data_IF_207409096333
#
_entry.id   IF_207409096333
#
_cell.length_a   1.000
_cell.length_b   1.000
_cell.length_c   1.000
_cell.angle_alpha   90.00
_cell.angle_beta   90.00
_cell.angle_gamma   90.00
#
_symmetry.space_group_name_H-M   'P 1'
#
loop_
_entity.id
_entity.type
_entity.pdbx_description
1 polymer ?
#
# COMPACT_ATOMS: atom_id res chain seq x y z
N UNK A 1 -9.62 21.74 4.43
CA UNK A 1 -9.05 21.43 3.39
C UNK A 1 -10.51 20.48 2.72
N UNK A 2 -11.01 20.54 1.70
CA UNK A 2 -11.84 19.95 1.19
C UNK A 2 -11.29 18.80 0.51
N UNK A 3 -12.05 17.58 -0.05
CA UNK A 3 -11.58 16.40 -0.70
C UNK A 3 -11.14 17.00 -2.37
N UNK A 4 -11.65 18.31 -2.85
CA UNK A 4 -11.29 18.52 -4.04
C UNK A 4 -9.49 18.67 -4.28
N UNK A 5 -8.97 19.37 -2.62
CA UNK A 5 -7.22 19.78 -3.25
C UNK A 5 -6.63 18.72 -2.77
N UNK A 6 -7.15 17.37 -2.82
CA UNK A 6 -6.67 15.92 -2.99
C UNK A 6 -6.36 15.23 -3.90
N UNK A 7 -7.50 15.85 -5.10
CA UNK A 7 -7.87 15.55 -6.60
C UNK A 7 -6.85 16.09 -7.24
N UNK A 8 -6.70 17.76 -6.42
CA UNK A 8 -6.31 18.75 -7.98
C UNK A 8 -4.57 18.28 -8.37
N UNK A 9 -3.62 17.95 -7.30
CA UNK A 9 -2.58 17.14 -7.89
C UNK A 9 -2.28 16.27 -9.08
N UNK A 10 -3.44 15.09 -8.96
CA UNK A 10 -4.06 14.12 -9.76
C UNK A 10 -4.35 14.92 -11.11
N UNK A 11 -5.52 15.85 -10.82
CA UNK A 11 -6.27 16.32 -12.49
C UNK A 11 -4.87 16.92 -13.18
N UNK A 12 -4.10 17.78 -12.51
CA UNK A 12 -3.10 18.46 -12.81
C UNK A 12 -1.52 17.48 -13.94
N UNK A 13 -1.15 16.50 -12.96
CA UNK A 13 -0.62 15.61 -13.27
C UNK A 13 -1.23 15.01 -14.93
N UNK A 14 -2.37 14.48 -14.90
CA UNK A 14 -3.29 14.41 -15.57
C UNK A 14 -3.95 14.61 -16.84
N UNK A 15 -3.46 16.42 -16.88
CA UNK A 15 -3.45 17.03 -17.86
C UNK A 15 -5.46 17.69 -17.79
N UNK A 16 -6.02 17.26 -17.22
CA UNK A 16 -7.44 17.42 -17.03
C UNK A 16 -7.59 18.67 -16.71
N UNK A 17 -8.98 19.65 -17.25
CA UNK A 17 -9.14 20.71 -16.81
C UNK A 17 -10.00 20.65 -15.90
N UNK A 18 -10.15 21.66 -14.93
CA UNK A 18 -10.63 21.83 -13.61
C UNK A 18 -12.11 21.34 -13.86
N UNK A 19 -12.99 21.66 -14.92
CA UNK A 19 -14.26 20.67 -15.03
C UNK A 19 -14.71 19.55 -14.73
N UNK A 20 -13.66 18.96 -14.98
CA UNK A 20 -13.60 17.85 -14.72
C UNK A 20 -14.06 16.96 -13.40
N UNK A 21 -13.71 17.92 -12.33
CA UNK A 21 -15.22 17.67 -10.88
C UNK A 21 -16.22 18.11 -11.10
N UNK A 22 -16.51 18.63 -12.64
CA UNK A 22 -18.55 18.83 -12.40
C UNK A 22 -19.23 17.23 -12.49
N UNK A 23 -20.02 17.13 -11.50
CA UNK A 23 -20.80 16.03 -11.30
C UNK A 23 -19.70 15.32 -10.28
N UNK A 24 -18.56 15.23 -9.55
CA UNK A 24 -18.22 14.86 -8.69
C UNK A 24 -18.43 14.91 -7.45
N UNK A 25 -19.69 13.98 -6.70
CA UNK A 25 -20.23 13.83 -5.51
C UNK A 25 -19.16 12.98 -4.31
N UNK A 26 -18.99 13.46 -2.83
CA UNK A 26 -18.29 13.18 -2.09
C UNK A 26 -19.04 12.95 -0.74
N UNK A 27 -19.07 11.76 -0.67
CA UNK A 27 -20.19 11.71 1.01
C UNK A 27 -19.06 10.81 2.40
N UNK A 28 -19.62 11.10 3.00
CA UNK A 28 -18.99 11.00 4.94
C UNK A 28 -18.07 11.09 5.14
N UNK A 29 -18.26 10.99 6.50
CA UNK A 29 -17.08 11.51 7.67
C UNK A 29 -15.68 11.77 6.91
N UNK A 30 -14.52 12.47 7.13
CA UNK A 30 -13.21 12.88 6.88
C UNK A 30 -12.46 11.73 7.59
N UNK A 31 -11.06 11.94 7.38
CA UNK A 31 -10.02 11.58 8.13
C UNK A 31 -9.85 12.66 9.48
N UNK A 32 -9.21 11.69 10.80
CA UNK A 32 -8.72 9.84 10.56
C UNK A 32 -9.89 9.54 10.59
N UNK A 33 -10.07 8.06 9.76
CA UNK A 33 -11.17 7.09 9.89
C UNK A 33 -10.64 6.53 10.05
N UNK A 34 -8.94 6.25 10.04
CA UNK A 34 -8.40 5.04 10.33
C UNK A 34 -7.12 5.83 11.88
N UNK A 35 -6.68 5.24 12.56
CA UNK A 35 -6.01 5.50 13.52
C UNK A 35 -4.44 5.59 12.63
N UNK A 36 -4.18 6.45 11.94
CA UNK A 36 -3.05 6.48 10.88
C UNK A 36 -2.62 8.08 11.34
N UNK A 37 -1.15 8.14 11.40
CA UNK A 37 -0.76 9.41 11.05
C UNK A 37 -0.99 10.39 9.85
N UNK A 38 -1.24 9.06 8.98
CA UNK A 38 -1.61 9.36 7.34
C UNK A 38 -2.89 10.06 7.14
N UNK A 39 -3.31 11.31 5.90
CA UNK A 39 -4.66 11.34 5.60
C UNK A 39 -5.39 10.67 4.50
N UNK A 40 -5.00 9.16 4.67
CA UNK A 40 -5.38 7.71 3.52
C UNK A 40 -6.75 7.82 3.07
N UNK A 41 -7.85 8.35 3.80
CA UNK A 41 -9.03 8.52 3.28
C UNK A 41 -8.69 9.14 2.40
N UNK A 42 -8.06 10.74 2.94
CA UNK A 42 -8.29 11.72 1.52
C UNK A 42 -7.45 11.13 0.01
N UNK A 43 -6.62 10.65 0.39
CA UNK A 43 -5.57 9.76 -0.74
C UNK A 43 -6.59 8.46 -1.37
N UNK A 44 -7.80 7.66 -0.70
CA UNK A 44 -8.46 7.42 -1.54
C UNK A 44 -9.59 7.49 -2.16
N UNK A 45 -10.27 8.45 -1.52
CA UNK A 45 -10.97 9.34 -2.30
C UNK A 45 -10.42 10.09 -3.61
N UNK A 46 -9.11 10.91 -3.48
CA UNK A 46 -9.07 11.59 -4.85
C UNK A 46 -8.43 10.45 -5.81
N UNK A 47 -7.85 9.29 -5.60
CA UNK A 47 -7.72 8.37 -6.06
C UNK A 47 -8.87 7.44 -6.91
N UNK A 48 -9.73 6.94 -6.00
CA UNK A 48 -11.00 6.94 -6.72
C UNK A 48 -11.90 7.69 -7.14
N UNK A 49 -12.06 8.82 -7.34
CA UNK A 49 -12.45 9.64 -7.65
C UNK A 49 -11.93 10.08 -9.36
N UNK A 50 -10.60 10.01 -9.29
CA UNK A 50 -9.79 9.71 -10.32
C UNK A 50 -10.05 8.51 -11.42
N UNK A 51 -10.02 7.41 -10.85
CA UNK A 51 -11.00 6.34 -11.50
C UNK A 51 -11.93 6.38 -12.34
N UNK A 52 -13.27 7.02 -11.72
CA UNK A 52 -14.31 7.20 -11.64
C UNK A 52 -14.82 8.12 -12.51
N UNK A 53 -14.18 9.67 -12.76
CA UNK A 53 -13.82 10.56 -13.73
C UNK A 53 -13.26 10.20 -14.83
N UNK A 54 -12.36 9.58 -15.13
CA UNK A 54 -11.54 9.24 -16.35
C UNK A 54 -13.00 8.10 -17.37
N UNK A 55 -13.07 7.57 -17.15
CA UNK A 55 -14.15 6.73 -17.67
C UNK A 55 -15.46 7.62 -18.20
N UNK A 56 -15.87 8.37 -17.12
CA UNK A 56 -17.02 9.62 -17.24
C UNK A 56 -17.13 10.42 -18.10
N UNK A 57 -15.66 10.88 -17.91
CA UNK A 57 -15.19 12.02 -19.53
C UNK A 57 -14.89 11.17 -20.78
N UNK A 58 -14.49 10.05 -20.72
CA UNK A 58 -14.87 9.44 -22.04
C UNK A 58 -15.53 9.13 -22.91
N UNK A 59 -17.08 8.81 -21.98
CA UNK A 59 -18.13 8.93 -21.74
C UNK A 59 -19.14 10.14 -22.60
N UNK A 60 -18.38 11.13 -21.94
CA UNK A 60 -18.84 12.59 -22.78
C UNK A 60 -18.16 13.14 -23.51
N UNK A 61 -16.86 12.56 -24.33
CA UNK A 61 -16.12 13.20 -25.59
C UNK A 61 -16.83 12.33 -26.31
N UNK A 62 -17.78 10.88 -26.20
CA UNK A 62 -17.83 10.07 -27.07
C UNK A 62 -19.51 10.25 -27.38
N UNK A 63 -20.24 10.40 -26.27
CA UNK A 63 -22.13 10.86 -26.59
C UNK A 63 -22.01 12.32 -26.53
N UNK A 64 -21.14 13.17 -25.82
CA UNK A 64 -21.61 14.52 -25.46
C UNK A 64 -22.72 14.45 -24.03
N UNK A 65 -23.14 13.04 -23.32
CA UNK A 65 -23.84 13.41 -22.02
C UNK A 65 -22.83 12.93 -20.93
N UNK A 66 -23.45 13.68 -20.23
CA UNK A 66 -22.02 13.46 -18.70
C UNK A 66 -22.59 12.62 -17.71
N UNK A 67 -22.07 12.12 -17.05
CA UNK A 67 -22.40 11.00 -15.89
C UNK A 67 -21.92 11.76 -14.59
N UNK A 68 -22.98 11.81 -13.59
CA UNK A 68 -22.44 11.81 -12.25
C UNK A 68 -21.70 10.93 -11.24
N UNK A 69 -20.70 11.26 -10.76
CA UNK A 69 -19.39 10.12 -10.04
C UNK A 69 -19.14 10.28 -8.63
N UNK A 70 -19.88 9.40 -7.76
CA UNK A 70 -20.37 9.82 -6.36
C UNK A 70 -19.07 8.49 -5.98
N UNK A 71 -18.10 9.04 -4.66
CA UNK A 71 -17.53 8.71 -3.49
C UNK A 71 -17.83 8.78 -2.57
N UNK A 72 -17.81 7.45 -1.77
CA UNK A 72 -17.97 7.34 -0.41
C UNK A 72 -17.21 7.17 0.44
N UNK A 73 -16.65 8.10 1.21
CA UNK A 73 -15.23 8.26 1.92
C UNK A 73 -14.74 7.01 2.52
N UNK A 74 -15.94 6.44 3.41
CA UNK A 74 -15.37 5.30 4.18
C UNK A 74 -15.85 4.13 3.49
N UNK A 75 -15.70 4.04 2.48
CA UNK A 75 -15.91 3.09 1.26
C UNK A 75 -14.75 3.06 0.68
N UNK A 76 -13.99 4.19 0.18
CA UNK A 76 -12.35 4.38 -0.14
C UNK A 76 -12.08 3.98 0.48
N UNK A 77 -11.90 4.21 2.03
CA UNK A 77 -11.20 3.92 3.13
C UNK A 77 -10.88 2.67 3.19
N UNK A 78 -12.22 1.84 3.38
CA UNK A 78 -12.26 0.29 3.33
C UNK A 78 -11.27 -0.35 2.51
N UNK A 79 -11.17 0.27 1.21
CA UNK A 79 -10.91 -0.65 0.10
C UNK A 79 -9.01 -0.41 0.21
N UNK A 80 -8.85 0.26 1.11
CA UNK A 80 -7.66 -0.21 1.02
C UNK A 80 -6.94 -0.84 2.25
N UNK A 81 -8.32 -1.76 2.69
CA UNK A 81 -8.11 -2.83 3.58
C UNK A 81 -8.84 -4.03 2.87
N UNK A 82 -9.20 -4.06 1.66
CA UNK A 82 -10.13 -5.35 1.37
C UNK A 82 -9.83 -6.52 1.33
N UNK A 83 -8.42 -6.56 1.64
CA UNK A 83 -7.99 -7.84 2.16
C UNK A 83 -8.39 -8.65 3.50
N UNK A 84 -8.74 -7.67 4.43
CA UNK A 84 -9.18 -7.82 5.98
C UNK A 84 -10.48 -8.25 5.61
N UNK A 85 -11.34 -8.06 4.80
CA UNK A 85 -12.97 -7.32 4.47
C UNK A 85 -13.19 -8.71 3.38
N UNK A 86 -12.32 -9.85 3.15
CA UNK A 86 -12.38 -10.70 2.18
C UNK A 86 -13.12 -11.93 3.01
N UNK A 87 -13.64 -12.40 2.25
CA UNK A 87 -14.62 -14.31 3.06
C UNK A 87 -14.65 -15.09 2.00
N UNK A 88 -14.06 -16.33 2.51
CA UNK A 88 -14.44 -16.97 1.18
C UNK A 88 -15.40 -17.77 2.35
N UNK A 89 -16.22 -18.87 1.13
CA UNK A 89 -17.59 -18.94 1.74
C UNK A 89 -18.10 -18.74 2.96
N UNK A 90 -18.39 -17.56 3.10
CA UNK A 90 -18.80 -16.65 4.55
C UNK A 90 -17.59 -17.11 5.22
N UNK A 91 -16.99 -17.60 5.36
CA UNK A 91 -15.64 -18.20 6.47
C UNK A 91 -14.58 -16.56 6.30
N UNK A 92 -13.86 -16.13 7.53
CA UNK A 92 -12.95 -15.30 7.13
C UNK A 92 -11.55 -15.65 6.20
N UNK A 93 -11.26 -14.85 5.89
CA UNK A 93 -9.52 -15.93 4.95
C UNK A 93 -8.34 -15.38 6.10
N UNK A 94 -7.93 -16.09 6.60
CA UNK A 94 -6.31 -16.13 7.01
C UNK A 94 -5.76 -15.26 6.37
N UNK A 95 -4.87 -14.29 7.26
CA UNK A 95 -4.12 -13.09 6.34
C UNK A 95 -2.74 -13.55 7.59
N UNK A 96 -2.53 -14.48 7.66
CA UNK A 96 -1.49 -14.79 8.78
C UNK A 96 -0.29 -14.69 7.76
N UNK A 97 0.49 -14.29 8.58
CA UNK A 97 1.93 -13.78 7.68
C UNK A 97 3.33 -14.86 7.80
N UNK A 98 3.68 -15.36 7.18
CA UNK A 98 5.46 -16.42 7.91
C UNK A 98 5.97 -15.59 9.34
N UNK A 99 6.21 -16.62 10.06
CA UNK A 99 6.80 -16.27 11.33
C UNK A 99 8.12 -14.96 11.41
N UNK A 100 8.92 -15.19 10.15
CA UNK A 100 9.89 -14.71 9.87
C UNK A 100 10.05 -13.63 9.09
N UNK A 101 8.89 -13.16 8.51
CA UNK A 101 8.05 -12.24 8.01
C UNK A 101 8.48 -10.85 9.48
N UNK A 102 9.33 -9.75 9.18
CA UNK A 102 9.19 -8.45 10.27
C UNK A 102 10.47 -7.63 9.84
N UNK A 103 10.49 -6.91 10.61
CA UNK A 103 11.19 -5.56 10.99
C UNK A 103 12.43 -5.92 11.76
N UNK A 104 13.77 -6.30 11.63
CA UNK A 104 14.72 -6.78 12.17
C UNK A 104 15.75 -5.88 12.52
N UNK A 105 16.51 -5.39 13.87
CA UNK A 105 17.72 -4.47 13.80
C UNK A 105 18.61 -5.33 13.18
N UNK A 106 19.45 -4.06 12.61
CA UNK A 106 20.88 -4.11 11.53
C UNK A 106 21.90 -4.02 12.53
N UNK A 107 22.84 -3.51 12.34
CA UNK A 107 24.46 -2.64 12.30
C UNK A 107 23.96 -1.46 12.47
N UNK A 108 24.68 -0.69 13.22
CA UNK A 108 24.90 0.92 13.21
C UNK A 108 23.53 1.47 13.76
N UNK A 109 22.34 0.88 14.45
CA UNK A 109 20.96 1.42 14.88
C UNK A 109 19.83 0.84 13.73
N UNK A 110 20.40 0.70 12.32
CA UNK A 110 19.54 0.74 11.16
C UNK A 110 18.37 -0.65 11.19
N UNK A 111 17.67 -0.79 10.54
CA UNK A 111 16.75 -1.75 10.49
C UNK A 111 16.68 -2.22 8.93
N UNK A 112 16.44 -3.78 8.91
CA UNK A 112 16.32 -4.45 7.96
C UNK A 112 14.85 -5.14 7.90
N UNK A 113 14.26 -4.67 6.87
CA UNK A 113 12.43 -5.48 6.46
C UNK A 113 13.28 -6.92 5.50
N UNK A 114 12.07 -7.86 6.46
CA UNK A 114 12.37 -9.45 5.61
C UNK A 114 10.95 -9.67 4.61
N UNK A 115 10.95 -9.70 3.72
CA UNK A 115 9.23 -10.20 3.16
C UNK A 115 9.06 -11.45 2.34
N UNK A 116 9.03 -12.32 3.99
CA UNK A 116 9.40 -13.95 3.64
C UNK A 116 7.95 -14.41 3.15
N UNK A 117 6.64 -13.86 3.00
CA UNK A 117 5.38 -14.81 2.75
C UNK A 117 5.53 -15.71 1.65
N UNK A 118 6.38 -15.99 0.62
CA UNK A 118 6.32 -16.13 0.00
C UNK A 118 7.12 -16.90 -0.28
N UNK A 119 7.18 -18.49 -0.35
CA UNK A 119 8.28 -19.72 -0.01
C UNK A 119 9.41 -19.55 -0.87
N UNK A 120 9.45 -19.00 -2.07
CA UNK A 120 10.98 -18.67 -2.99
C UNK A 120 12.05 -17.49 -2.49
N UNK A 121 10.63 -16.33 -1.40
CA UNK A 121 11.81 -15.51 -1.06
C UNK A 121 12.42 -15.73 0.31
N UNK A 122 11.12 -16.36 0.60
CA UNK A 122 12.00 -16.70 2.27
C UNK A 122 13.29 -17.62 2.39
N UNK A 123 13.31 -19.00 1.42
CA UNK A 123 13.88 -19.68 0.80
C UNK A 123 15.52 -18.26 0.74
N UNK A 124 15.04 -17.64 -0.52
CA UNK A 124 16.21 -16.97 -0.36
C UNK A 124 16.98 -15.99 0.58
N UNK A 125 15.99 -15.24 1.33
CA UNK A 125 16.30 -14.55 2.98
C UNK A 125 17.36 -16.01 3.54
N UNK A 126 16.60 -17.06 3.82
CA UNK A 126 17.18 -17.74 4.59
C UNK A 126 18.29 -18.22 4.31
N UNK A 127 18.77 -18.90 2.89
CA UNK A 127 19.88 -19.18 2.59
C UNK A 127 21.04 -17.85 2.23
N UNK A 128 20.85 -16.11 2.31
CA UNK A 128 21.76 -15.38 2.11
C UNK A 128 22.25 -15.17 3.82
N UNK A 129 20.79 -15.45 4.87
CA UNK A 129 21.48 -15.31 6.40
C UNK A 129 21.91 -16.46 6.63
N UNK A 130 21.83 -17.62 6.20
CA UNK A 130 23.01 -18.57 6.75
C UNK A 130 21.94 -19.54 7.97
N UNK A 131 20.80 -18.90 8.03
CA UNK A 131 20.10 -19.86 9.34
C UNK A 131 19.04 -20.56 8.84
N UNK A 132 18.38 -21.06 9.89
CA UNK A 132 17.26 -22.34 9.63
C UNK A 132 15.79 -20.95 9.49
N UNK A 133 14.51 -21.17 9.60
CA UNK A 133 13.49 -20.85 9.43
C UNK A 133 12.82 -20.72 11.34
N UNK A 134 14.22 -20.03 12.29
CA UNK A 134 14.07 -19.73 13.13
C UNK A 134 13.99 -18.08 13.87
N UNK A 135 12.56 -17.84 14.19
CA UNK A 135 12.79 -16.16 14.25
C UNK A 135 14.12 -15.49 15.08
N UNK A 136 14.87 -16.73 16.18
CA UNK A 136 15.68 -15.67 16.92
C UNK A 136 16.45 -15.84 15.92
N UNK A 137 17.15 -16.83 15.20
CA UNK A 137 18.18 -17.25 14.47
C UNK A 137 18.36 -15.99 13.17
N UNK A 138 17.44 -15.41 12.79
CA UNK A 138 16.52 -14.96 11.71
C UNK A 138 17.49 -13.45 12.38
N UNK A 139 16.59 -12.99 13.84
CA UNK A 139 17.43 -11.64 14.37
C UNK A 139 18.74 -11.61 14.87
N UNK A 140 19.03 -12.78 15.00
CA UNK A 140 20.52 -13.24 15.13
C UNK A 140 21.43 -12.50 14.20
N UNK A 141 21.08 -13.14 13.06
CA UNK A 141 21.96 -13.03 11.82
C UNK A 141 21.59 -11.52 11.06
N UNK A 142 20.47 -11.06 10.95
CA UNK A 142 20.49 -10.08 10.73
C UNK A 142 21.07 -8.53 11.50
N UNK A 143 21.27 -8.97 12.72
CA UNK A 143 21.81 -7.78 13.82
C UNK A 143 23.14 -7.88 13.39
N UNK A 144 24.00 -8.45 12.53
CA UNK A 144 25.48 -8.90 12.14
C UNK A 144 25.61 -8.06 10.69
N UNK A 145 24.55 -7.93 9.64
CA UNK A 145 24.37 -7.10 8.79
C UNK A 145 24.47 -5.78 9.11
N UNK A 146 24.90 -5.10 7.61
CA UNK A 146 24.32 -4.01 7.05
C UNK A 146 23.06 -3.78 6.31
N UNK A 147 22.45 -2.78 6.44
CA UNK A 147 20.85 -2.89 5.96
C UNK A 147 21.12 -3.08 4.83
N UNK A 148 21.77 -2.37 4.28
CA UNK A 148 21.80 -1.96 2.63
C UNK A 148 22.30 -2.72 2.01
N UNK A 149 23.19 -3.97 2.82
CA UNK A 149 24.49 -4.69 2.04
C UNK A 149 23.44 -6.31 2.34
N UNK A 150 22.57 -6.14 3.24
CA UNK A 150 21.34 -7.17 3.36
C UNK A 150 20.59 -7.49 2.30
N UNK A 151 19.90 -5.89 1.90
CA UNK A 151 18.45 -5.40 0.64
C UNK A 151 18.99 -6.21 -0.73
N UNK A 152 20.41 -5.90 -0.86
CA UNK A 152 21.13 -5.66 -1.81
C UNK A 152 21.53 -7.95 -1.93
N UNK A 153 21.72 -8.21 -0.90
CA UNK A 153 21.98 -9.62 -1.15
C UNK A 153 20.66 -10.44 -1.55
N UNK A 154 20.01 -10.07 -0.24
CA UNK A 154 18.25 -10.67 -0.68
C UNK A 154 17.80 -10.76 -2.10
N UNK A 155 18.14 -9.20 -2.90
CA UNK A 155 17.43 -9.24 -4.17
C UNK A 155 18.75 -9.94 -4.65
N UNK A 156 19.92 -9.90 -4.76
CA UNK A 156 20.47 -10.55 -6.28
C UNK A 156 20.14 -12.36 -5.71
N UNK A 157 19.93 -12.59 -4.63
CA UNK A 157 19.65 -14.22 -4.35
C UNK A 157 17.86 -14.14 -4.57
N UNK A 158 16.89 -13.13 -5.80
CA UNK A 158 15.98 -12.99 -5.89
C UNK A 158 14.57 -13.35 -4.87
N UNK A 159 15.04 -13.30 -3.74
CA UNK A 159 14.38 -12.82 -2.38
C UNK A 159 13.94 -11.33 -2.26
N UNK A 160 13.13 -10.69 -1.84
CA UNK A 160 12.13 -9.37 -1.04
C UNK A 160 12.93 -9.12 -0.03
N UNK A 161 13.33 -8.05 0.06
CA UNK A 161 13.52 -6.98 1.89
C UNK A 161 13.91 -5.65 1.23
N UNK A 162 14.19 -4.53 2.56
CA UNK A 162 14.48 -3.22 2.12
C UNK A 162 15.02 -2.82 3.45
N UNK A 163 15.41 -1.84 3.36
CA UNK A 163 16.44 -1.18 4.42
C UNK A 163 14.97 -0.16 4.81
N UNK A 164 15.25 0.23 5.89
CA UNK A 164 14.40 0.97 6.49
C UNK A 164 15.40 2.10 7.35
N UNK A 165 14.80 3.13 7.17
CA UNK A 165 15.54 4.17 7.72
C UNK A 165 14.97 4.48 9.26
N UNK A 166 15.49 4.49 10.30
CA UNK A 166 15.27 4.31 11.71
C UNK A 166 13.81 5.09 12.10
N UNK A 167 13.11 4.89 12.27
CA UNK A 167 11.47 5.05 13.41
C UNK A 167 11.56 6.57 14.07
#
# INVERSE_FOLDING_TARGET
MTPHNAFDPLAKVAGWPNSICKGLLVDGDWDPILPTSFRIGEAAVASLSAVGLAPARLWQLKTGTSQEVSVDTRRATASLRSGKYMKMDNSVVSTDRNTIMGTYPAKNGRWSYLHCNFPNHRAAALDVLGVDEDPTEVKKAVARWDALELEEAIIKAKGAGGERLGL
#
